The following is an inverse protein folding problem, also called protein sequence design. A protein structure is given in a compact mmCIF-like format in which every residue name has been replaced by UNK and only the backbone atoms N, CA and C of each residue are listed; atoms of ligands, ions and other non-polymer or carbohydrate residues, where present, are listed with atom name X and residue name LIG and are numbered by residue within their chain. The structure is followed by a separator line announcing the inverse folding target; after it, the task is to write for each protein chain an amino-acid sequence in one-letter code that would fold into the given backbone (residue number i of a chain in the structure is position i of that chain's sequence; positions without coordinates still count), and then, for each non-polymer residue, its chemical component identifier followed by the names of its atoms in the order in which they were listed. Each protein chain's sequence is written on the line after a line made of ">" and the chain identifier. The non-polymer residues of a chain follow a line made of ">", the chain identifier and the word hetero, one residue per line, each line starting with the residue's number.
data_IF_223832630595
#
_entry.id   IF_223832630595
#
_cell.length_a   1.000
_cell.length_b   1.000
_cell.length_c   1.000
_cell.angle_alpha   90.00
_cell.angle_beta   90.00
_cell.angle_gamma   90.00
#
_symmetry.space_group_name_H-M   'P 1'
#
loop_
_entity.id
_entity.type
_entity.pdbx_description
1 polymer ?
#
# COMPACT_ATOMS: atom_id res chain seq x y z
N UNK A 1 47.08 3.99 10.41
CA UNK A 1 45.61 3.26 9.60
C UNK A 1 45.53 3.64 8.22
N UNK A 2 45.46 2.40 7.65
CA UNK A 2 45.86 2.50 6.29
C UNK A 2 44.68 2.98 5.29
N UNK A 3 45.22 3.40 4.39
CA UNK A 3 44.00 3.87 3.21
C UNK A 3 43.34 2.79 2.54
N UNK A 4 43.68 1.48 2.72
CA UNK A 4 42.72 0.15 2.67
C UNK A 4 42.00 0.15 3.10
N UNK A 5 42.03 0.05 4.26
CA UNK A 5 41.31 0.01 5.45
C UNK A 5 39.77 0.93 5.53
N UNK A 6 40.43 2.29 5.09
CA UNK A 6 39.42 3.23 4.84
C UNK A 6 38.24 3.21 3.35
N UNK A 7 38.89 2.90 2.63
CA UNK A 7 38.65 2.11 1.45
C UNK A 7 37.66 1.00 1.40
N UNK A 8 37.77 -0.20 1.83
CA UNK A 8 37.20 -1.36 2.55
C UNK A 8 35.75 -0.56 3.43
N UNK A 9 35.84 -0.09 4.31
CA UNK A 9 34.67 0.74 5.55
C UNK A 9 33.97 1.49 4.44
N UNK A 10 34.44 2.50 3.29
CA UNK A 10 33.54 3.14 2.83
C UNK A 10 33.06 2.12 1.29
N UNK A 11 33.48 0.91 0.84
CA UNK A 11 32.57 0.41 0.16
C UNK A 11 31.54 -0.43 0.96
N UNK A 12 32.18 -1.38 1.71
CA UNK A 12 30.85 -2.08 2.79
C UNK A 12 29.88 -0.89 3.19
N UNK A 13 30.01 0.16 3.57
CA UNK A 13 29.01 0.94 3.92
C UNK A 13 28.12 1.35 2.57
N UNK A 14 28.86 1.74 1.53
CA UNK A 14 27.89 2.08 0.09
C UNK A 14 27.10 0.76 -0.08
N UNK A 15 27.72 -0.60 -0.01
CA UNK A 15 26.60 -2.14 -0.46
C UNK A 15 26.05 -2.17 0.83
N UNK A 16 25.70 -2.02 1.95
CA UNK A 16 24.70 -2.17 2.86
C UNK A 16 24.08 -0.72 2.99
N UNK A 17 24.01 0.36 2.05
CA UNK A 17 23.31 1.02 1.82
C UNK A 17 22.23 0.90 0.59
N UNK A 18 23.03 -0.13 -0.18
CA UNK A 18 22.34 -0.44 -1.80
C UNK A 18 21.38 -1.27 -1.09
N UNK A 19 21.67 -2.24 -0.29
CA UNK A 19 21.02 -3.68 -0.19
C UNK A 19 19.69 -3.34 0.72
N UNK A 20 19.91 -2.23 1.79
CA UNK A 20 18.78 -1.81 2.55
C UNK A 20 17.98 -1.08 1.69
N UNK A 21 18.22 -0.27 0.59
CA UNK A 21 17.52 0.73 -0.18
C UNK A 21 16.57 -0.32 -1.01
N UNK A 22 17.25 -1.62 -1.13
CA UNK A 22 16.47 -2.65 -2.40
C UNK A 22 15.61 -3.41 -1.61
N UNK A 23 15.79 -3.57 -0.41
CA UNK A 23 14.82 -4.12 0.39
C UNK A 23 13.88 -3.45 1.03
N UNK A 24 13.67 -2.05 0.86
CA UNK A 24 13.00 -0.75 1.86
C UNK A 24 11.86 -0.52 0.50
N UNK A 25 12.69 -0.74 -0.86
CA UNK A 25 12.03 -0.26 -2.05
C UNK A 25 10.87 -1.00 -2.47
N UNK A 26 9.68 -0.97 -2.62
CA UNK A 26 9.48 -2.22 -3.98
C UNK A 26 8.16 -1.50 -4.87
N UNK A 27 8.30 -2.05 -6.11
CA UNK A 27 7.79 -1.45 -7.06
C UNK A 27 6.58 -2.27 -7.53
N UNK A 28 4.98 -1.34 -7.04
CA UNK A 28 4.08 -1.94 -7.23
C UNK A 28 2.84 -1.33 -8.57
N UNK A 29 2.42 -2.18 -9.38
CA UNK A 29 1.88 -1.60 -10.28
C UNK A 29 -0.06 -1.44 -9.92
N UNK A 30 -0.35 -0.67 -10.09
CA UNK A 30 -1.95 -0.28 -9.90
C UNK A 30 -2.69 -0.86 -10.58
N UNK A 31 -3.83 -1.41 -10.12
CA UNK A 31 -4.35 -2.61 -10.98
C UNK A 31 -5.73 -1.79 -10.86
N UNK A 32 -6.72 -1.31 -9.87
CA UNK A 32 -7.53 -0.65 -9.86
C UNK A 32 -8.21 0.75 -9.95
N UNK A 33 -8.85 1.20 -9.89
CA UNK A 33 -9.77 2.49 -10.41
C UNK A 33 -10.16 3.40 -9.35
N UNK A 34 -9.55 2.70 -8.26
CA UNK A 34 -10.21 3.48 -6.97
C UNK A 34 -9.47 4.78 -6.49
N UNK A 35 -8.26 5.13 -6.97
CA UNK A 35 -7.55 6.11 -6.90
C UNK A 35 -7.62 7.23 -8.21
N UNK A 36 -8.53 7.03 -9.06
CA UNK A 36 -8.82 7.63 -10.11
C UNK A 36 -9.13 9.29 -9.60
N UNK A 37 -8.42 10.35 -10.38
CA UNK A 37 -7.81 10.94 -11.50
C UNK A 37 -6.52 10.79 -10.83
N UNK A 38 -5.86 10.38 -9.59
CA UNK A 38 -4.17 10.65 -9.00
C UNK A 38 -3.49 9.22 -9.29
N UNK A 39 -4.44 8.33 -9.49
CA UNK A 39 -3.40 6.89 -10.01
C UNK A 39 -4.54 6.11 -11.31
N UNK A 40 -3.66 5.97 -12.40
CA UNK A 40 -4.56 4.80 -13.01
C UNK A 40 -3.50 3.96 -13.30
N UNK A 41 -4.63 2.93 -13.46
CA UNK A 41 -4.46 0.92 -13.63
C UNK A 41 -3.15 1.47 -14.37
N UNK A 42 -2.50 0.35 -14.51
CA UNK A 42 -0.56 0.57 -15.22
C UNK A 42 0.42 1.34 -14.71
N UNK A 43 -0.09 2.09 -13.93
CA UNK A 43 0.96 3.10 -12.73
C UNK A 43 1.82 1.88 -12.49
N UNK A 44 2.96 2.23 -12.50
CA UNK A 44 4.15 1.44 -11.28
C UNK A 44 4.60 3.01 -10.54
N UNK A 45 4.21 2.46 -9.36
CA UNK A 45 4.37 3.22 -8.03
C UNK A 45 5.67 2.73 -7.16
N UNK A 46 6.64 3.61 -6.90
CA UNK A 46 7.67 2.90 -5.82
C UNK A 46 7.11 3.73 -4.41
N UNK A 47 6.98 2.23 -3.59
CA UNK A 47 6.95 1.83 -1.99
C UNK A 47 7.54 1.97 -1.48
N UNK A 48 7.62 2.63 -0.29
CA UNK A 48 8.60 2.63 0.76
C UNK A 48 8.01 1.64 1.69
N UNK A 49 8.79 0.65 1.79
CA UNK A 49 8.29 -0.97 2.89
C UNK A 49 8.17 -0.38 4.34
N UNK A 50 9.70 -0.08 4.88
CA UNK A 50 10.15 -0.05 6.11
C UNK A 50 9.89 1.68 6.92
N UNK A 51 8.72 2.49 6.73
CA UNK A 51 7.95 3.94 7.42
C UNK A 51 7.82 3.58 8.87
N UNK A 52 8.14 4.47 9.51
CA UNK A 52 8.12 4.96 10.93
C UNK A 52 6.64 5.56 10.54
N UNK A 53 5.58 5.28 11.85
CA UNK A 53 4.14 5.53 11.88
C UNK A 53 4.13 7.04 12.00
N UNK A 54 5.14 7.27 12.76
CA UNK A 54 5.07 9.00 13.26
C UNK A 54 5.58 9.80 11.87
N UNK A 55 6.17 9.33 10.73
CA UNK A 55 6.12 10.12 9.64
C UNK A 55 5.00 10.07 8.79
N UNK A 56 3.77 9.90 9.04
CA UNK A 56 2.27 9.16 8.73
C UNK A 56 2.14 10.84 8.64
N UNK A 57 1.75 11.49 7.29
CA UNK A 57 1.01 12.46 6.97
C UNK A 57 -0.44 12.38 6.38
N UNK A 58 -1.41 13.34 6.92
CA UNK A 58 -2.57 13.18 6.31
C UNK A 58 -2.35 13.82 4.64
N UNK A 59 -3.52 12.93 4.01
CA UNK A 59 -3.06 12.82 2.57
C UNK A 59 -1.78 12.20 1.73
N UNK A 60 -0.82 11.42 2.53
CA UNK A 60 -0.09 10.53 2.00
C UNK A 60 -0.58 9.39 1.34
N UNK A 61 -0.22 8.71 0.04
CA UNK A 61 -0.66 7.41 -0.62
C UNK A 61 -0.35 6.34 0.60
N UNK A 62 -0.86 5.04 0.99
CA UNK A 62 -0.37 4.17 1.56
C UNK A 62 -0.87 3.19 0.96
N UNK A 63 -0.01 2.22 1.41
CA UNK A 63 -0.40 0.56 1.21
C UNK A 63 -1.39 -0.45 2.49
N UNK A 64 -1.98 -0.28 2.10
CA UNK A 64 -3.10 -1.33 3.38
C UNK A 64 -3.17 -2.43 3.15
N UNK A 65 -2.94 -3.59 4.06
CA UNK A 65 -2.87 -5.08 3.74
C UNK A 65 -4.39 -5.35 5.05
N UNK A 66 -4.75 -5.93 4.07
CA UNK A 66 -6.28 -6.45 4.14
C UNK A 66 -5.92 -7.10 5.99
N UNK A 67 -6.86 -6.81 6.64
CA UNK A 67 -6.64 -7.38 7.98
C UNK A 67 -7.30 -8.90 7.82
N UNK A 68 -8.60 -9.26 7.28
CA UNK A 68 -9.16 -10.21 7.00
C UNK A 68 -8.50 -11.23 6.41
N UNK A 69 -9.05 -12.34 6.38
CA UNK A 69 -8.48 -13.91 5.85
C UNK A 69 -9.49 -13.32 4.71
N UNK A 70 -8.88 -13.84 3.23
CA UNK A 70 -9.97 -14.06 2.37
C UNK A 70 -11.20 -14.95 2.42
N UNK A 71 -12.36 -14.87 2.06
CA UNK A 71 -13.13 -15.88 2.45
C UNK A 71 -12.55 -17.30 1.69
N UNK A 72 -12.93 -18.40 2.33
CA UNK A 72 -12.15 -19.70 1.59
C UNK A 72 -13.18 -19.57 -0.08
N UNK A 73 -12.11 -20.16 -0.77
CA UNK A 73 -12.57 -20.32 -1.96
C UNK A 73 -12.17 -18.94 -3.24
N UNK A 74 -12.00 -17.69 -2.31
CA UNK A 74 -11.27 -16.52 -3.27
C UNK A 74 -9.73 -16.68 -3.44
N UNK A 75 -9.41 -17.34 -4.66
CA UNK A 75 -7.76 -17.62 -5.21
C UNK A 75 -7.48 -16.05 -6.17
N UNK A 76 -6.73 -15.05 -5.27
CA UNK A 76 -6.59 -14.23 -5.90
C UNK A 76 -5.10 -14.47 -6.65
N UNK A 77 -4.95 -14.66 -8.05
CA UNK A 77 -3.77 -14.76 -8.69
C UNK A 77 -3.25 -13.53 -9.23
N UNK A 78 -2.06 -13.21 -8.68
CA UNK A 78 -1.92 -12.14 -9.27
C UNK A 78 -0.95 -12.59 -10.50
N UNK A 79 -0.69 -12.16 -11.69
CA UNK A 79 0.11 -12.54 -12.77
C UNK A 79 1.83 -12.10 -12.69
N UNK A 80 2.58 -12.97 -11.88
CA UNK A 80 3.85 -12.61 -11.62
C UNK A 80 4.30 -12.78 -10.42
N UNK A 81 3.29 -13.06 -9.52
CA UNK A 81 3.34 -13.89 -7.91
C UNK A 81 3.50 -15.19 -7.86
N UNK A 82 4.51 -15.87 -7.46
CA UNK A 82 5.21 -16.92 -6.95
C UNK A 82 3.49 -17.94 -6.58
N UNK A 83 3.21 -18.86 -7.47
CA UNK A 83 2.30 -19.64 -6.88
C UNK A 83 1.66 -20.73 -5.60
N UNK A 84 2.93 -20.74 -4.87
CA UNK A 84 2.68 -21.01 -3.64
C UNK A 84 2.57 -19.99 -2.41
N UNK A 85 2.37 -18.49 -2.65
CA UNK A 85 2.22 -17.87 -1.53
C UNK A 85 0.35 -17.23 -1.87
N UNK A 86 -0.23 -17.39 -0.79
CA UNK A 86 -1.38 -17.05 -0.60
C UNK A 86 -1.59 -15.74 -0.55
N UNK A 87 -1.44 -14.82 -2.04
CA UNK A 87 -1.58 -13.30 -1.94
C UNK A 87 -2.15 -12.53 -1.45
N UNK A 88 -2.30 -12.45 -0.34
CA UNK A 88 -3.04 -10.94 -0.15
C UNK A 88 -2.97 -9.76 -0.70
N UNK A 89 -3.57 -9.25 -1.54
CA UNK A 89 -3.34 -8.35 -2.26
C UNK A 89 -3.63 -6.90 -1.28
N UNK A 90 -2.49 -5.74 -1.40
CA UNK A 90 -2.55 -4.51 -0.57
C UNK A 90 -3.75 -4.01 -0.87
N UNK A 91 -4.10 -3.07 -0.67
CA UNK A 91 -4.94 -1.37 -0.99
C UNK A 91 -4.10 -0.63 -1.33
N UNK A 92 -4.71 -0.05 -2.05
CA UNK A 92 -3.87 1.18 -2.35
C UNK A 92 -5.03 2.88 -1.86
N UNK A 93 -4.57 3.56 -0.60
CA UNK A 93 -5.81 4.09 -0.21
C UNK A 93 -4.94 5.42 0.16
N UNK A 94 -5.59 6.75 0.33
CA UNK A 94 -5.33 7.99 0.75
C UNK A 94 -5.76 8.06 2.51
N UNK A 95 -4.43 8.66 3.29
CA UNK A 95 -5.11 8.98 4.86
C UNK A 95 -5.68 10.23 4.75
N UNK A 96 -6.71 9.84 5.22
CA UNK A 96 -8.08 10.88 5.98
C UNK A 96 -7.47 11.30 7.10
N UNK A 97 -7.03 10.85 8.02
CA UNK A 97 -7.08 11.29 9.24
C UNK A 97 -5.65 10.52 10.25
N UNK A 98 -5.05 11.32 10.95
CA UNK A 98 -4.42 10.50 12.22
C UNK A 98 -4.83 10.26 13.00
N UNK A 99 -4.33 9.59 14.03
CA UNK A 99 -4.57 9.26 15.61
C UNK A 99 -4.92 10.70 16.51
N UNK A 100 -6.15 11.10 16.97
CA UNK A 100 -6.77 12.38 17.37
C UNK A 100 -7.22 13.09 15.91
N UNK A 101 -7.22 13.04 15.20
CA UNK A 101 -8.58 13.99 14.22
C UNK A 101 -9.89 13.45 14.01
N UNK A 102 -10.55 14.54 14.34
CA UNK A 102 -11.80 14.41 14.49
C UNK A 102 -12.73 14.57 12.50
N UNK A 103 -13.10 13.80 12.09
CA UNK A 103 -13.46 13.72 11.01
C UNK A 103 -15.00 13.38 10.75
N UNK A 104 -15.24 14.41 10.35
CA UNK A 104 -16.49 15.17 10.13
C UNK A 104 -16.68 15.27 8.52
N UNK A 105 -17.89 13.92 7.54
CA UNK A 105 -18.24 13.67 6.85
C UNK A 105 -20.17 13.86 6.30
N UNK A 106 -20.11 15.23 5.67
CA UNK A 106 -21.66 15.31 5.32
C UNK A 106 -21.50 14.38 4.09
N UNK A 107 -22.49 13.13 4.47
CA UNK A 107 -22.84 12.64 3.04
C UNK A 107 -23.80 13.30 2.47
N UNK A 108 -23.06 13.24 1.15
CA UNK A 108 -24.19 14.49 0.09
C UNK A 108 -25.12 13.53 -0.77
N UNK A 109 -24.45 12.18 -1.23
CA UNK A 109 -25.27 11.68 -1.92
C UNK A 109 -24.99 9.94 -1.68
N UNK A 110 -26.13 9.41 -1.43
CA UNK A 110 -25.85 7.53 -1.58
C UNK A 110 -26.05 7.42 -2.44
N UNK A 111 -24.89 6.20 -2.55
CA UNK A 111 -24.66 5.66 -3.58
C UNK A 111 -26.60 4.99 -4.72
N UNK A 112 -27.43 5.42 -5.54
CA UNK A 112 -28.78 5.07 -5.68
C UNK A 112 -28.78 3.70 -5.89
N UNK A 113 -27.72 2.42 -5.73
CA UNK A 113 -27.41 1.11 -5.87
C UNK A 113 -27.71 0.64 -4.41
N UNK A 114 -28.13 1.46 -3.27
CA UNK A 114 -28.59 1.15 -2.00
C UNK A 114 -30.09 1.23 -1.52
N UNK A 115 -30.93 1.95 -2.22
CA UNK A 115 -32.07 1.88 -2.52
C UNK A 115 -33.41 0.81 -2.48
N UNK A 116 -32.57 -0.38 -2.73
CA UNK A 116 -33.32 -1.04 -3.30
C UNK A 116 -33.73 -2.30 -2.21
N UNK A 117 -32.84 -2.49 -1.40
CA UNK A 117 -33.12 -3.49 -0.22
C UNK A 117 -34.50 -3.60 1.05
N UNK A 118 -34.94 -2.08 1.20
CA UNK A 118 -35.61 -1.72 2.20
C UNK A 118 -37.05 -1.19 1.54
N UNK A 119 -37.48 -2.76 0.94
CA UNK A 119 -38.84 -2.99 0.31
C UNK A 119 -39.54 -4.40 -0.11
N UNK A 120 -39.58 -5.19 1.14
CA UNK A 120 -40.34 -6.60 0.66
C UNK A 120 -40.38 -7.83 1.87
N UNK A 121 -40.49 -7.18 3.24
CA UNK A 121 -40.48 -8.61 4.43
C UNK A 121 -42.26 -7.37 5.06
N UNK A 122 -43.42 -7.58 4.43
CA UNK A 122 -44.44 -8.09 5.19
C UNK A 122 -44.49 -9.08 5.17
#
# INVERSE_FOLDING_TARGET
>A
MNYFTFLALLAAFLLFKIIYLHFSLAIVTIQGSSMQPTLQPGDRVLVWRHYLPQWLKKGQIVLVWPSKPLPPGVVILQKGADPNLFTVIPYIKRVAGLPGDKIITHINELPENRKSTTSSIL
#
